data_IF_272864809823
#
_entry.id   IF_272864809823
#
_cell.length_a   1.000
_cell.length_b   1.000
_cell.length_c   1.000
_cell.angle_alpha   90.00
_cell.angle_beta   90.00
_cell.angle_gamma   90.00
#
_symmetry.space_group_name_H-M   'P 1'
#
loop_
_entity.id
_entity.type
_entity.pdbx_description
1 polymer ?
#
# COMPACT_ATOMS: atom_id res chain seq x y z
N UNK A 1 -6.25 -25.42 -27.05
CA UNK A 1 -4.66 -25.14 -26.34
C UNK A 1 -5.07 -25.79 -24.74
N UNK A 2 -4.52 -26.69 -24.19
CA UNK A 2 -4.11 -26.47 -22.67
C UNK A 2 -3.11 -25.88 -22.46
N UNK A 3 -3.23 -25.30 -21.74
CA UNK A 3 -2.52 -24.16 -21.06
C UNK A 3 -1.62 -24.81 -19.61
N UNK A 4 -0.14 -24.72 -19.99
CA UNK A 4 0.70 -25.24 -19.51
C UNK A 4 0.66 -24.85 -17.57
N UNK A 5 1.45 -25.80 -17.04
CA UNK A 5 1.10 -25.37 -15.15
C UNK A 5 2.45 -24.09 -15.36
N UNK A 6 1.32 -23.34 -14.31
CA UNK A 6 2.22 -22.30 -14.10
C UNK A 6 3.44 -22.66 -13.29
N UNK A 7 4.67 -21.41 -13.93
CA UNK A 7 5.91 -21.78 -12.99
C UNK A 7 6.19 -21.29 -11.86
N UNK A 8 6.61 -22.51 -10.89
CA UNK A 8 6.79 -22.19 -9.71
C UNK A 8 7.83 -21.69 -8.95
N UNK A 9 7.82 -20.70 -7.74
CA UNK A 9 8.84 -20.01 -7.52
C UNK A 9 10.24 -20.78 -6.59
N UNK A 10 11.19 -20.61 -8.08
CA UNK A 10 12.15 -21.69 -6.51
C UNK A 10 12.70 -21.46 -5.59
N UNK A 11 12.09 -20.60 -4.82
CA UNK A 11 12.91 -20.16 -3.48
C UNK A 11 11.53 -21.14 -2.71
N UNK A 12 10.74 -21.28 -2.90
CA UNK A 12 9.54 -22.22 -2.81
C UNK A 12 10.26 -23.54 -3.14
N UNK A 13 10.58 -23.74 -4.17
CA UNK A 13 11.17 -25.24 -4.72
C UNK A 13 12.32 -25.97 -3.02
N UNK A 14 13.60 -24.98 -3.32
CA UNK A 14 14.49 -24.85 -2.22
C UNK A 14 13.72 -24.84 -1.27
N UNK A 15 13.00 -24.59 -0.10
CA UNK A 15 12.33 -25.03 0.61
C UNK A 15 11.67 -25.91 0.80
N UNK A 16 11.41 -26.85 -0.59
CA UNK A 16 10.20 -28.14 -0.36
C UNK A 16 11.59 -29.31 -0.76
N UNK A 17 12.81 -28.65 -0.82
CA UNK A 17 14.18 -30.12 -1.14
C UNK A 17 13.71 -30.57 -2.67
N UNK A 18 13.11 -29.86 -3.31
CA UNK A 18 12.54 -30.08 -4.95
C UNK A 18 13.46 -29.18 -5.95
N UNK A 19 14.34 -28.15 -5.28
CA UNK A 19 15.06 -27.38 -6.73
C UNK A 19 15.96 -28.25 -7.23
N UNK A 20 16.05 -27.77 -8.49
CA UNK A 20 16.89 -28.71 -9.58
C UNK A 20 16.95 -27.18 -10.76
N UNK A 21 18.87 -27.44 -10.56
CA UNK A 21 19.60 -26.29 -10.78
C UNK A 21 19.39 -26.41 -12.40
N UNK A 22 19.35 -27.15 -13.23
CA UNK A 22 19.24 -27.51 -14.70
C UNK A 22 17.81 -26.93 -15.31
N UNK A 23 16.50 -26.97 -14.01
CA UNK A 23 15.05 -25.99 -14.73
C UNK A 23 14.70 -25.30 -13.71
N UNK A 24 15.58 -24.53 -12.35
CA UNK A 24 15.22 -23.90 -11.69
C UNK A 24 16.48 -22.79 -11.40
N UNK A 25 17.89 -23.03 -12.07
CA UNK A 25 18.56 -22.13 -12.33
C UNK A 25 18.34 -20.76 -12.90
N UNK A 26 17.85 -20.93 -13.99
CA UNK A 26 17.48 -19.65 -14.76
C UNK A 26 16.25 -18.48 -14.53
N UNK A 27 15.13 -19.29 -13.39
CA UNK A 27 14.25 -18.19 -12.99
C UNK A 27 15.29 -17.58 -11.79
N UNK A 28 15.14 -16.16 -11.91
CA UNK A 28 15.30 -15.16 -11.33
C UNK A 28 13.89 -14.47 -10.33
N UNK A 29 13.89 -14.86 -9.04
CA UNK A 29 12.83 -14.13 -9.02
C UNK A 29 13.76 -12.37 -8.67
N UNK A 30 12.86 -11.49 -9.02
CA UNK A 30 13.10 -10.31 -8.70
C UNK A 30 12.14 -9.84 -7.42
N UNK A 31 13.36 -9.98 -6.29
CA UNK A 31 12.66 -9.54 -5.28
C UNK A 31 13.04 -8.05 -5.26
N UNK A 32 11.74 -7.35 -5.47
CA UNK A 32 11.52 -6.13 -5.09
C UNK A 32 11.50 -5.99 -3.65
N UNK A 33 12.79 -5.49 -3.11
CA UNK A 33 12.26 -4.72 -1.48
C UNK A 33 11.20 -3.12 -1.59
N UNK A 34 10.40 -3.03 -1.65
CA UNK A 34 9.92 -2.00 -1.42
C UNK A 34 9.46 -2.47 0.50
N UNK A 35 10.63 -1.69 1.23
CA UNK A 35 9.97 -1.19 2.60
C UNK A 35 10.99 -0.04 3.04
N UNK A 36 11.10 1.03 2.04
CA UNK A 36 11.24 2.24 2.31
C UNK A 36 9.76 2.45 2.55
N UNK A 37 9.50 3.65 3.35
CA UNK A 37 8.72 4.00 3.37
C UNK A 37 8.20 5.43 2.42
N UNK A 38 7.15 5.58 2.04
CA UNK A 38 7.24 6.82 1.37
C UNK A 38 8.32 8.00 1.41
N UNK A 39 8.74 8.76 0.84
CA UNK A 39 9.54 10.08 0.58
C UNK A 39 9.36 11.29 0.37
N UNK A 40 8.82 12.23 1.09
CA UNK A 40 8.37 13.44 0.62
C UNK A 40 9.20 13.84 -0.74
N UNK A 41 8.28 14.22 -1.51
CA UNK A 41 9.29 15.17 -2.84
C UNK A 41 9.71 16.09 -2.15
N UNK A 42 10.88 16.80 -2.66
CA UNK A 42 11.02 18.38 -2.46
C UNK A 42 10.26 19.27 -3.09
N UNK A 43 9.52 19.10 -3.66
CA UNK A 43 8.78 20.19 -4.99
C UNK A 43 7.37 20.76 -3.62
N UNK A 44 6.92 19.92 -2.63
CA UNK A 44 5.50 19.78 -1.78
C UNK A 44 6.01 21.41 -0.98
N UNK A 45 5.00 22.10 -1.17
CA UNK A 45 4.91 23.17 -0.38
C UNK A 45 4.72 22.85 1.00
N UNK A 46 5.44 23.92 1.75
CA UNK A 46 5.08 23.61 3.20
C UNK A 46 3.60 23.08 4.10
N UNK A 47 2.44 23.46 3.20
CA UNK A 47 1.22 22.98 3.52
C UNK A 47 1.05 21.27 3.55
N UNK A 48 1.42 21.46 1.98
CA UNK A 48 1.40 19.99 1.63
C UNK A 48 2.83 19.11 2.20
N UNK A 49 3.56 19.71 2.89
CA UNK A 49 4.76 18.72 3.60
C UNK A 49 3.72 18.79 5.35
N UNK A 50 2.86 19.50 5.57
CA UNK A 50 1.79 19.52 6.68
C UNK A 50 1.02 18.26 6.63
N UNK A 51 0.01 18.28 5.39
CA UNK A 51 -0.47 17.40 5.05
C UNK A 51 0.16 15.66 5.06
N UNK A 52 1.61 16.01 4.45
CA UNK A 52 2.40 14.38 4.34
C UNK A 52 2.75 14.24 5.68
N UNK A 53 2.85 14.84 6.93
CA UNK A 53 3.42 14.08 8.25
C UNK A 53 2.35 13.53 8.75
N UNK A 54 0.91 14.10 8.42
CA UNK A 54 -0.14 13.96 8.69
C UNK A 54 -0.96 12.41 8.91
N UNK A 55 -0.79 12.62 7.24
CA UNK A 55 -1.10 11.11 6.92
C UNK A 55 -0.43 10.01 6.39
N UNK A 56 0.60 10.00 6.59
CA UNK A 56 1.74 9.06 6.65
C UNK A 56 1.70 7.90 7.29
N UNK A 57 2.00 8.29 8.69
CA UNK A 57 0.86 7.21 9.46
C UNK A 57 0.21 6.30 9.10
N UNK A 58 -1.35 7.03 8.51
CA UNK A 58 -1.82 6.24 8.20
C UNK A 58 -2.17 5.35 7.00
N UNK A 59 -1.38 5.80 6.48
CA UNK A 59 -0.48 5.27 4.83
C UNK A 59 -0.13 3.70 5.04
N UNK A 60 0.95 3.98 5.97
CA UNK A 60 2.18 3.08 6.03
C UNK A 60 1.29 1.78 7.10
N UNK A 61 0.39 2.26 7.65
CA UNK A 61 -0.37 1.26 8.40
C UNK A 61 -1.42 0.58 7.50
N UNK A 62 -2.04 1.33 6.56
CA UNK A 62 -2.48 0.91 5.60
C UNK A 62 -1.89 0.16 4.21
N UNK A 63 -0.43 0.15 4.17
CA UNK A 63 0.83 -0.79 3.71
C UNK A 63 1.31 -0.10 2.60
N UNK A 64 1.08 1.22 2.76
CA UNK A 64 1.38 2.07 1.50
C UNK A 64 3.27 2.16 1.59
N UNK A 65 4.24 2.24 0.59
CA UNK A 65 5.60 2.21 0.17
C UNK A 65 6.05 3.29 -0.41
N UNK A 66 7.08 3.42 -0.52
CA UNK A 66 8.29 4.15 -1.43
C UNK A 66 7.51 4.52 -2.78
N UNK A 67 6.64 3.10 -3.77
CA UNK A 67 5.79 3.69 -4.65
C UNK A 67 4.97 4.40 -4.78
N UNK A 68 4.68 4.52 -3.31
CA UNK A 68 3.09 5.78 -3.59
C UNK A 68 3.76 7.09 -3.26
N UNK A 69 4.76 7.52 -3.37
CA UNK A 69 5.33 8.83 -2.84
C UNK A 69 4.96 9.74 -3.73
N UNK A 70 4.90 9.10 -5.20
CA UNK A 70 4.23 10.44 -6.18
C UNK A 70 2.63 10.31 -5.99
N UNK A 71 2.02 9.88 -6.05
CA UNK A 71 0.65 9.43 -5.45
C UNK A 71 0.23 10.21 -4.15
N UNK A 72 0.76 9.97 -3.49
CA UNK A 72 0.95 10.64 -1.76
C UNK A 72 0.98 12.11 -2.01
N UNK A 73 2.27 12.44 -2.89
CA UNK A 73 2.40 13.95 -2.71
C UNK A 73 1.37 14.70 -3.53
N UNK A 74 0.69 14.15 -4.39
CA UNK A 74 -0.56 14.66 -5.52
C UNK A 74 -1.38 14.62 -4.27
N UNK A 75 -2.05 13.85 -3.57
CA UNK A 75 -3.14 14.07 -2.56
C UNK A 75 -2.89 14.78 -1.44
N UNK A 76 -1.70 15.51 -1.06
CA UNK A 76 -1.06 16.06 0.04
C UNK A 76 -1.47 17.63 -0.22
N UNK A 77 -1.10 17.27 -1.71
CA UNK A 77 -0.93 19.09 -2.82
C UNK A 77 -2.22 19.33 -2.44
N UNK A 78 -3.48 18.57 -3.03
CA UNK A 78 -5.05 18.65 -3.68
C UNK A 78 -5.57 18.92 -2.01
N UNK A 79 -5.13 18.18 -0.90
CA UNK A 79 -6.07 18.17 0.34
C UNK A 79 -5.62 19.46 1.03
N UNK A 80 -4.10 20.13 1.07
CA UNK A 80 -3.47 21.10 0.94
C UNK A 80 -4.27 22.87 0.89
N UNK A 81 -4.47 22.74 -0.47
CA UNK A 81 -5.42 23.44 -1.10
C UNK A 81 -7.12 23.54 -0.96
N UNK A 82 -7.61 22.45 -0.33
CA UNK A 82 -8.69 22.25 0.20
C UNK A 82 -9.12 22.89 1.42
N UNK A 83 -8.02 22.51 1.97
CA UNK A 83 -8.19 23.13 3.89
C UNK A 83 -7.50 24.27 3.52
N UNK A 84 -6.87 25.24 2.82
CA UNK A 84 -6.77 26.55 2.48
C UNK A 84 -8.18 27.28 2.17
N UNK A 85 -8.97 26.37 0.94
CA UNK A 85 -10.02 27.15 0.54
C UNK A 85 -11.15 27.24 2.08
N UNK A 86 -11.03 25.87 2.49
CA UNK A 86 -11.81 26.13 3.62
C UNK A 86 -11.67 26.71 4.68
N UNK A 87 -10.53 27.09 5.03
CA UNK A 87 -10.03 28.09 5.95
C UNK A 87 -10.39 29.45 5.52
N UNK A 88 -10.82 29.58 4.18
CA UNK A 88 -10.98 31.46 3.84
C UNK A 88 -12.72 31.31 3.45
N UNK A 89 -13.02 30.12 3.62
CA UNK A 89 -14.38 29.92 3.42
C UNK A 89 -14.95 30.10 1.65
N UNK A 90 -13.99 29.52 1.36
CA UNK A 90 -14.07 29.85 -0.22
C UNK A 90 -14.40 28.70 -0.63
N UNK A 91 -15.90 28.17 -1.36
CA UNK A 91 -16.52 27.51 -2.17
C UNK A 91 -15.50 26.26 -2.61
N UNK A 92 -15.50 24.95 -1.66
CA UNK A 92 -15.08 23.78 -2.91
C UNK A 92 -15.54 23.32 -3.69
N UNK A 93 -15.36 22.74 -4.56
CA UNK A 93 -16.16 22.54 -5.90
C UNK A 93 -16.17 20.83 -5.99
N UNK A 94 -17.46 20.34 -5.99
CA UNK A 94 -17.58 18.62 -5.63
C UNK A 94 -16.89 18.15 -6.64
N UNK A 95 -16.61 18.65 -7.62
CA UNK A 95 -15.35 17.82 -8.31
C UNK A 95 -14.11 17.65 -7.72
N UNK A 96 -13.53 18.16 -6.84
CA UNK A 96 -12.49 18.26 -5.68
C UNK A 96 -12.51 17.62 -4.64
N UNK A 97 -13.94 17.68 -4.38
CA UNK A 97 -14.26 16.68 -3.11
C UNK A 97 -14.12 15.16 -3.44
N UNK A 98 -14.85 14.91 -4.75
CA UNK A 98 -14.64 13.86 -5.01
C UNK A 98 -13.70 13.01 -5.69
N UNK A 99 -12.66 13.88 -6.18
CA UNK A 99 -11.51 13.33 -6.28
C UNK A 99 -10.08 13.14 -5.20
N UNK A 100 -10.42 14.07 -4.42
CA UNK A 100 -9.76 13.79 -2.72
C UNK A 100 -10.41 12.51 -2.16
N UNK A 101 -11.55 12.15 -2.15
CA UNK A 101 -12.29 10.53 -1.94
C UNK A 101 -11.36 9.86 -2.68
N UNK A 102 -11.49 10.02 -3.67
CA UNK A 102 -10.66 8.48 -4.54
C UNK A 102 -9.38 8.84 -4.93
N UNK A 103 -8.62 9.53 -4.54
CA UNK A 103 -7.16 9.81 -3.88
C UNK A 103 -6.97 8.55 -2.38
N UNK A 104 -8.17 9.08 -1.14
CA UNK A 104 -7.76 8.52 0.05
C UNK A 104 -8.50 6.85 -0.15
N UNK A 105 -9.19 7.00 -1.20
CA UNK A 105 -9.18 4.98 -1.56
C UNK A 105 -8.23 4.65 -2.07
N UNK A 106 -7.69 4.85 -3.08
CA UNK A 106 -6.51 4.67 -3.96
C UNK A 106 -5.14 4.28 -2.76
N UNK A 107 -5.27 5.39 -1.51
CA UNK A 107 -4.08 5.31 -0.59
C UNK A 107 -4.39 4.44 0.48
N UNK A 108 -6.26 3.73 0.55
CA UNK A 108 -6.43 3.09 1.23
C UNK A 108 -7.10 3.56 2.77
N UNK A 109 -6.85 4.78 2.62
CA UNK A 109 -6.97 5.77 4.01
C UNK A 109 -8.45 6.00 3.87
N UNK A 110 -9.11 5.76 2.99
CA UNK A 110 -10.75 6.22 3.13
C UNK A 110 -11.67 4.22 2.91
N UNK A 111 -12.46 4.29 2.50
CA UNK A 111 -13.66 3.47 2.29
C UNK A 111 -13.48 1.67 3.19
N UNK A 112 -13.95 0.76 2.28
CA UNK A 112 -13.68 -0.52 3.40
C UNK A 112 -12.11 -0.58 3.53
N UNK A 113 -11.76 -0.14 2.96
CA UNK A 113 -10.20 -0.73 2.99
C UNK A 113 -9.46 -0.54 4.17
N UNK A 114 -9.97 0.71 4.60
CA UNK A 114 -9.50 2.09 6.19
C UNK A 114 -9.72 1.10 6.99
N UNK A 115 -11.46 0.41 7.15
CA UNK A 115 -11.49 -0.26 8.35
C UNK A 115 -10.50 -1.79 7.95
N UNK A 116 -9.77 -2.16 7.80
CA UNK A 116 -9.27 -3.34 7.37
C UNK A 116 -7.36 -2.81 7.94
N UNK A 117 -7.93 -1.50 7.43
CA UNK A 117 -5.78 -1.26 8.51
C UNK A 117 -5.07 -2.07 9.49
N UNK A 118 -4.35 -2.78 9.19
CA UNK A 118 -3.58 -3.79 9.99
C UNK A 118 -3.02 -3.11 11.09
N UNK A 119 -3.95 -2.61 11.94
CA UNK A 119 -3.34 -2.63 13.23
C UNK A 119 -2.50 -3.85 13.89
N UNK A 120 -0.94 -3.98 13.58
CA UNK A 120 -0.54 -5.04 14.39
C UNK A 120 -0.92 -6.26 14.67
N UNK A 121 -2.05 -6.77 14.59
CA UNK A 121 -2.02 -8.23 14.93
C UNK A 121 -1.78 -9.15 15.06
N UNK A 122 -0.16 -9.26 16.01
CA UNK A 122 0.49 -10.29 16.39
C UNK A 122 -0.80 -11.33 16.97
N UNK A 123 -1.63 -11.05 17.36
CA UNK A 123 -3.12 -11.68 17.34
C UNK A 123 -3.58 -12.58 15.98
N UNK A 124 -2.31 -13.55 15.65
CA UNK A 124 -3.03 -14.29 14.69
C UNK A 124 -4.17 -15.00 16.01
N UNK A 125 -5.77 -15.15 14.78
CA UNK A 125 -7.13 -16.43 15.95
C UNK A 125 -6.32 -17.61 15.65
N UNK A 126 -5.69 -18.00 17.04
CA UNK A 126 -5.59 -19.80 16.69
C UNK A 126 -7.03 -20.34 16.16
N UNK A 127 -6.92 -20.26 15.38
CA UNK A 127 -8.17 -21.04 15.04
C UNK A 127 -8.46 -22.65 15.85
N UNK A 128 -9.69 -23.04 16.18
CA UNK A 128 -9.96 -23.87 16.97
C UNK A 128 -9.84 -25.23 16.04
N UNK A 129 -9.94 -25.12 14.36
CA UNK A 129 -10.36 -26.04 13.92
C UNK A 129 -9.25 -26.93 13.46
N UNK A 130 -8.51 -26.99 13.63
CA UNK A 130 -7.23 -27.38 13.47
C UNK A 130 -6.49 -28.56 14.18
N UNK A 131 -7.53 -29.16 15.05
CA UNK A 131 -7.15 -30.58 16.06
C UNK A 131 -7.79 -31.42 14.92
N UNK A 132 -6.93 -32.11 14.35
CA UNK A 132 -7.36 -33.47 14.03
C UNK A 132 -7.33 -34.75 15.04
N UNK A 133 -8.46 -35.19 15.31
CA UNK A 133 -8.44 -36.50 16.07
C UNK A 133 -7.62 -37.31 15.77
N UNK A 134 -6.80 -37.92 16.69
CA UNK A 134 -6.01 -38.88 17.00
C UNK A 134 -6.81 -40.12 16.93
#
# INVERSE_FOLDING_TARGET
MRTGRKVADPAKKALMGTYRADRHGDIVELVTPPRDIPVAPDYLTKEAKRVWEEELPRILACGGVEADSSFLARYCTAEAEFRGMAAKGEPVTAAMMTALRQYAELLGIAGHRSRLARGNSQDKPTSGFSKRPV
#
